data_IF_102526971513
#
_entry.id   IF_102526971513
#
_cell.length_a   1.000
_cell.length_b   1.000
_cell.length_c   1.000
_cell.angle_alpha   90.00
_cell.angle_beta   90.00
_cell.angle_gamma   90.00
#
_symmetry.space_group_name_H-M   'P 1'
#
loop_
_entity.id
_entity.type
_entity.pdbx_description
1 polymer ?
#
# COMPACT_ATOMS: atom_id res chain seq x y z
N UNK A 1 19.82 -25.56 -4.07
CA UNK A 1 20.94 -25.09 -3.44
C UNK A 1 21.60 -26.24 -3.70
N UNK A 2 22.25 -26.42 -4.78
CA UNK A 2 23.43 -27.24 -5.10
C UNK A 2 24.79 -26.25 -4.68
N UNK A 3 25.44 -26.54 -3.26
CA UNK A 3 26.55 -25.89 -2.94
C UNK A 3 27.61 -26.08 -4.01
N UNK A 4 28.30 -25.59 -4.67
CA UNK A 4 29.14 -26.23 -5.58
C UNK A 4 30.16 -26.75 -5.33
N UNK A 5 30.26 -28.06 -5.37
CA UNK A 5 31.17 -29.02 -5.25
C UNK A 5 32.70 -29.02 -5.21
N UNK A 6 32.90 -27.97 -6.60
CA UNK A 6 34.39 -27.43 -6.89
C UNK A 6 34.37 -26.48 -5.99
N UNK A 7 33.83 -25.37 -5.78
CA UNK A 7 34.59 -24.27 -4.28
C UNK A 7 34.78 -25.39 -3.32
N UNK A 8 34.05 -26.15 -3.01
CA UNK A 8 34.41 -27.36 -1.80
C UNK A 8 35.81 -27.57 -1.93
N UNK A 9 35.82 -28.23 -3.22
CA UNK A 9 37.50 -28.72 -3.49
C UNK A 9 38.54 -27.21 -3.73
N UNK A 10 37.88 -26.25 -3.71
CA UNK A 10 39.75 -24.90 -3.40
C UNK A 10 39.23 -24.50 -1.89
N UNK A 11 38.22 -24.43 -1.63
CA UNK A 11 38.38 -24.82 -0.21
C UNK A 11 39.11 -26.01 0.86
N UNK A 12 38.71 -26.92 0.58
CA UNK A 12 39.50 -28.02 0.73
C UNK A 12 41.08 -28.00 0.73
N UNK A 13 41.36 -27.63 -1.00
CA UNK A 13 42.78 -27.55 -1.17
C UNK A 13 43.36 -26.17 -0.08
N UNK A 14 42.60 -25.04 -0.30
CA UNK A 14 43.69 -24.21 0.52
C UNK A 14 43.06 -24.50 2.38
N UNK A 15 42.38 -25.12 2.36
CA UNK A 15 42.08 -25.56 4.23
C UNK A 15 43.46 -26.93 4.47
N UNK A 16 43.67 -27.96 3.10
CA UNK A 16 45.22 -29.30 3.47
C UNK A 16 46.10 -27.98 3.64
N UNK A 17 46.59 -27.48 2.55
CA UNK A 17 47.77 -26.42 2.58
C UNK A 17 47.71 -25.70 4.00
N UNK A 18 46.50 -24.97 4.69
CA UNK A 18 46.88 -24.88 6.02
C UNK A 18 47.26 -25.63 7.52
N UNK A 19 46.31 -26.89 7.10
CA UNK A 19 46.05 -27.57 7.90
C UNK A 19 47.39 -28.69 8.45
N UNK A 20 48.63 -28.76 7.11
CA UNK A 20 49.72 -29.45 7.23
C UNK A 20 50.68 -28.49 7.96
N UNK A 21 50.94 -27.18 8.80
CA UNK A 21 51.33 -26.56 9.20
C UNK A 21 51.47 -26.21 10.88
N UNK A 22 52.01 -26.40 11.59
CA UNK A 22 51.92 -25.75 13.20
C UNK A 22 52.16 -24.37 12.94
N UNK A 23 51.53 -24.27 14.09
CA UNK A 23 51.09 -22.59 14.12
C UNK A 23 52.32 -21.23 14.44
N UNK A 24 53.44 -21.60 13.78
CA UNK A 24 54.40 -21.02 14.43
C UNK A 24 55.30 -20.27 12.87
N UNK A 25 55.18 -21.08 11.66
CA UNK A 25 56.07 -21.00 10.47
C UNK A 25 54.78 -21.44 9.22
N UNK A 26 54.54 -19.63 9.26
CA UNK A 26 53.12 -19.49 7.44
C UNK A 26 53.61 -19.28 6.43
N UNK A 27 55.09 -20.16 6.09
CA UNK A 27 55.36 -18.68 5.61
C UNK A 27 57.07 -19.35 4.42
N UNK A 28 57.09 -20.81 4.78
CA UNK A 28 58.91 -21.70 4.45
C UNK A 28 58.78 -22.93 3.63
N UNK A 29 56.87 -23.79 3.45
CA UNK A 29 57.43 -24.37 3.19
C UNK A 29 56.47 -24.46 1.71
N UNK A 30 57.39 -25.22 0.61
CA UNK A 30 57.11 -25.59 -1.01
C UNK A 30 55.92 -26.12 -0.87
N UNK A 31 55.14 -27.14 -0.20
CA UNK A 31 54.08 -27.53 -0.37
C UNK A 31 52.89 -27.04 -0.26
N UNK A 32 52.85 -25.87 0.72
CA UNK A 32 52.07 -24.90 1.18
C UNK A 32 51.98 -23.92 -0.65
N UNK A 33 52.58 -23.54 -0.78
CA UNK A 33 52.95 -22.81 -2.44
C UNK A 33 52.99 -23.66 -3.88
N UNK A 34 53.14 -25.26 -3.47
CA UNK A 34 52.58 -26.13 -4.39
C UNK A 34 50.98 -25.86 -4.39
N UNK A 35 49.92 -25.57 -3.26
CA UNK A 35 48.96 -26.00 -3.01
C UNK A 35 48.26 -24.68 -3.63
N UNK A 36 49.05 -23.85 -3.48
CA UNK A 36 48.34 -22.65 -3.70
C UNK A 36 48.09 -22.63 -5.32
N UNK A 37 49.47 -22.99 -6.06
CA UNK A 37 49.56 -22.52 -7.54
C UNK A 37 48.56 -23.61 -8.18
N UNK A 38 48.31 -25.03 -7.59
CA UNK A 38 47.24 -25.54 -8.24
C UNK A 38 46.05 -25.14 -7.69
N UNK A 39 45.61 -24.41 -6.86
CA UNK A 39 44.46 -23.71 -6.23
C UNK A 39 44.44 -22.47 -7.11
N UNK A 40 44.86 -22.43 -7.90
CA UNK A 40 45.04 -21.12 -9.01
C UNK A 40 44.75 -21.37 -10.32
N UNK A 41 44.83 -22.18 -10.99
CA UNK A 41 44.88 -23.45 -12.26
C UNK A 41 43.58 -23.86 -11.71
N UNK A 42 42.93 -24.45 -10.65
CA UNK A 42 41.55 -24.79 -10.95
C UNK A 42 40.51 -23.77 -10.55
N UNK A 43 41.28 -22.39 -9.94
CA UNK A 43 40.22 -20.96 -9.81
C UNK A 43 40.19 -20.65 -11.43
N UNK A 44 41.18 -20.56 -12.34
CA UNK A 44 40.84 -20.23 -13.87
C UNK A 44 40.17 -21.57 -14.35
N UNK A 45 40.10 -22.25 -14.35
CA UNK A 45 38.88 -23.28 -14.86
C UNK A 45 37.73 -23.12 -14.08
N UNK A 46 37.63 -22.96 -13.04
CA UNK A 46 36.30 -22.21 -12.53
C UNK A 46 35.76 -20.96 -12.65
N UNK A 47 36.42 -20.32 -13.17
CA UNK A 47 36.16 -18.84 -14.03
C UNK A 47 35.41 -18.24 -12.17
N UNK A 48 36.24 -18.14 -11.18
CA UNK A 48 35.85 -17.62 -10.11
C UNK A 48 36.44 -16.36 -9.45
N UNK A 49 36.24 -15.20 -10.23
CA UNK A 49 36.97 -13.99 -9.91
C UNK A 49 37.22 -13.74 -8.18
N UNK A 50 35.86 -14.11 -7.63
CA UNK A 50 35.72 -14.36 -5.83
C UNK A 50 37.55 -15.29 -5.12
N UNK A 51 37.70 -16.39 -5.34
CA UNK A 51 38.05 -17.19 -5.15
C UNK A 51 39.89 -16.57 -5.90
N UNK A 52 39.92 -16.17 -6.90
CA UNK A 52 40.98 -15.72 -7.67
C UNK A 52 41.75 -14.59 -6.64
N UNK A 53 40.71 -13.33 -6.08
CA UNK A 53 41.00 -12.56 -5.61
C UNK A 53 41.89 -12.96 -4.39
N UNK A 54 41.38 -14.09 -3.61
CA UNK A 54 41.85 -14.45 -2.30
C UNK A 54 43.30 -15.54 -2.56
N UNK A 55 42.92 -16.54 -3.77
CA UNK A 55 44.15 -17.44 -3.77
C UNK A 55 45.39 -16.09 -4.27
N UNK A 56 45.36 -15.44 -4.93
CA UNK A 56 46.20 -14.11 -5.33
C UNK A 56 47.15 -13.43 -4.18
N UNK A 57 45.84 -12.88 -3.13
CA UNK A 57 46.30 -12.36 -1.78
C UNK A 57 47.50 -13.59 -1.10
N UNK A 58 47.14 -14.87 -1.05
CA UNK A 58 47.94 -15.70 -0.20
C UNK A 58 48.98 -15.92 -0.54
N UNK A 59 49.02 -15.88 -2.61
CA UNK A 59 50.21 -16.25 -3.19
C UNK A 59 51.31 -14.94 -2.68
N UNK A 60 50.50 -13.76 -2.74
CA UNK A 60 51.60 -12.53 -2.75
C UNK A 60 52.70 -12.59 -1.26
N UNK A 61 51.81 -12.99 0.08
CA UNK A 61 52.09 -13.14 1.35
C UNK A 61 52.89 -14.11 1.31
N UNK A 62 52.42 -15.39 0.16
CA UNK A 62 53.53 -16.54 0.72
C UNK A 62 55.01 -16.58 0.09
N UNK A 63 55.01 -15.45 -1.42
CA UNK A 63 56.41 -15.14 -2.32
C UNK A 63 57.13 -14.15 -1.25
N UNK A 64 56.47 -13.06 -0.35
CA UNK A 64 57.03 -12.01 -0.53
C UNK A 64 57.93 -12.73 1.19
N UNK A 65 57.25 -13.53 1.97
CA UNK A 65 57.85 -14.60 2.90
C UNK A 65 59.14 -15.37 2.84
N UNK A 66 59.33 -15.68 1.01
CA UNK A 66 60.25 -16.61 0.70
C UNK A 66 61.27 -16.21 0.15
N UNK A 67 60.85 -14.46 0.00
CA UNK A 67 62.03 -13.40 -0.51
C UNK A 67 61.98 -13.54 -2.23
N UNK A 68 60.91 -14.15 -2.75
CA UNK A 68 60.61 -14.07 -4.24
C UNK A 68 59.80 -12.89 -4.86
N UNK A 69 60.62 -11.79 -4.33
CA UNK A 69 59.68 -10.40 -4.59
C UNK A 69 59.33 -10.66 -6.13
N UNK A 70 59.94 -11.09 -7.33
CA UNK A 70 59.61 -10.50 -8.72
C UNK A 70 58.01 -11.62 -8.75
N UNK A 71 58.26 -12.90 -7.96
CA UNK A 71 56.57 -13.80 -7.73
C UNK A 71 55.45 -12.81 -7.30
N UNK A 72 56.01 -11.98 -6.21
CA UNK A 72 54.67 -11.74 -5.39
C UNK A 72 54.32 -10.02 -6.25
N UNK A 73 55.37 -9.62 -7.05
CA UNK A 73 54.83 -8.52 -7.79
C UNK A 73 53.52 -8.64 -8.81
N UNK A 74 54.32 -10.45 -9.66
CA UNK A 74 53.40 -10.41 -10.64
C UNK A 74 52.06 -11.08 -9.77
N UNK A 75 52.33 -11.69 -8.97
CA UNK A 75 51.23 -11.93 -8.39
C UNK A 75 50.19 -10.64 -8.09
N UNK A 76 50.50 -9.75 -7.06
CA UNK A 76 49.94 -7.94 -6.91
C UNK A 76 49.32 -7.49 -8.00
N UNK A 77 49.86 -7.70 -9.35
CA UNK A 77 49.29 -7.16 -10.67
C UNK A 77 48.00 -7.74 -11.46
N UNK A 78 47.97 -8.85 -10.93
CA UNK A 78 46.81 -10.00 -11.33
C UNK A 78 45.94 -9.63 -9.97
N UNK A 79 46.03 -9.65 -8.82
CA UNK A 79 45.28 -9.28 -7.83
C UNK A 79 44.45 -8.16 -8.24
N UNK A 80 45.10 -7.14 -8.66
CA UNK A 80 44.73 -5.42 -8.77
C UNK A 80 44.13 -5.66 -10.15
N UNK A 81 44.24 -6.19 -11.00
CA UNK A 81 43.02 -6.59 -12.28
C UNK A 81 41.94 -7.16 -11.94
N UNK A 82 41.75 -8.46 -10.98
CA UNK A 82 40.97 -9.20 -10.50
C UNK A 82 39.78 -8.59 -9.25
N UNK A 83 40.45 -7.18 -8.47
CA UNK A 83 39.81 -6.86 -7.81
C UNK A 83 38.80 -5.18 -8.20
N UNK A 84 40.10 -4.71 -9.41
CA UNK A 84 38.87 -4.09 -10.08
C UNK A 84 38.05 -4.13 -10.94
N UNK A 85 38.01 -5.86 -11.49
CA UNK A 85 37.15 -6.48 -12.25
C UNK A 85 35.52 -6.58 -11.43
N UNK A 86 36.02 -7.06 -10.19
CA UNK A 86 35.12 -7.36 -9.22
C UNK A 86 34.10 -6.00 -8.48
N UNK A 87 35.23 -5.41 -8.62
CA UNK A 87 34.42 -3.84 -8.00
C UNK A 87 33.14 -3.02 -9.20
N UNK A 88 33.79 -3.52 -10.48
CA UNK A 88 32.96 -2.84 -11.68
C UNK A 88 31.63 -3.67 -12.05
N UNK A 89 31.92 -4.88 -11.39
CA UNK A 89 30.36 -6.42 -11.32
C UNK A 89 29.80 -5.95 -10.28
N UNK A 90 30.33 -5.55 -9.02
CA UNK A 90 29.16 -5.22 -7.69
C UNK A 90 28.63 -4.16 -8.15
N UNK A 91 29.29 -2.80 -8.75
CA UNK A 91 29.18 -2.14 -9.29
C UNK A 91 27.54 -1.86 -10.05
N UNK A 92 28.13 -2.86 -11.34
CA UNK A 92 27.00 -2.77 -11.83
C UNK A 92 25.39 -3.29 -11.43
N UNK A 93 25.96 -4.29 -10.48
CA UNK A 93 24.92 -5.15 -9.58
C UNK A 93 23.85 -4.13 -8.89
N UNK A 94 24.95 -3.27 -7.82
CA UNK A 94 23.78 -2.06 -7.38
C UNK A 94 23.15 -1.29 -8.08
N UNK A 95 23.73 -0.73 -9.35
CA UNK A 95 23.08 -0.04 -10.22
C UNK A 95 21.69 -1.00 -10.85
N UNK A 96 21.86 -1.94 -11.11
CA UNK A 96 20.77 -2.88 -11.26
C UNK A 96 19.67 -2.82 -10.34
N UNK A 97 19.76 -3.49 -9.34
CA UNK A 97 19.18 -3.13 -7.77
C UNK A 97 18.50 -1.92 -7.87
N UNK A 98 18.98 -0.75 -8.16
CA UNK A 98 18.21 0.55 -8.11
C UNK A 98 17.08 0.83 -9.19
N UNK A 99 17.81 0.60 -10.15
CA UNK A 99 16.87 0.33 -11.27
C UNK A 99 15.66 -0.28 -11.65
N UNK A 100 15.49 -1.55 -10.99
CA UNK A 100 14.76 -2.32 -10.85
C UNK A 100 13.71 -1.96 -9.47
N UNK A 101 14.33 -1.12 -8.40
CA UNK A 101 13.76 -0.62 -7.44
C UNK A 101 12.87 0.71 -7.68
N UNK A 102 13.44 1.68 -8.38
CA UNK A 102 13.19 2.80 -8.84
C UNK A 102 11.65 2.52 -9.95
N UNK A 103 12.46 1.38 -10.81
CA UNK A 103 11.10 1.18 -11.37
C UNK A 103 9.72 0.33 -10.89
N UNK A 104 9.54 -0.79 -9.70
CA UNK A 104 8.70 -0.86 -8.98
C UNK A 104 8.38 0.38 -8.22
N UNK A 105 9.09 1.21 -7.77
CA UNK A 105 8.54 2.48 -7.09
C UNK A 105 7.35 3.09 -8.00
N UNK A 106 7.62 3.32 -8.77
CA UNK A 106 7.16 4.11 -10.62
C UNK A 106 5.91 3.18 -10.69
N UNK A 107 6.16 2.05 -10.76
CA UNK A 107 4.98 1.17 -11.90
C UNK A 107 3.70 1.30 -10.09
N UNK A 108 4.44 1.44 -8.99
CA UNK A 108 3.46 1.40 -7.76
C UNK A 108 2.65 2.98 -7.54
N UNK A 109 3.21 3.64 -8.18
CA UNK A 109 2.90 5.16 -7.77
C UNK A 109 2.01 5.44 -9.15
N UNK A 110 2.06 4.77 -10.13
CA UNK A 110 1.24 4.65 -11.04
C UNK A 110 -0.59 4.43 -10.76
N UNK A 111 0.03 3.07 -10.63
CA UNK A 111 -1.23 2.00 -10.06
C UNK A 111 -1.80 2.85 -9.02
N UNK A 112 -1.32 3.28 -7.53
CA UNK A 112 -1.99 4.36 -7.45
C UNK A 112 -2.33 5.39 -7.68
N UNK A 113 -1.92 6.20 -8.57
CA UNK A 113 -2.55 7.46 -9.01
C UNK A 113 -4.12 6.79 -10.09
N UNK A 114 -3.95 5.67 -10.51
CA UNK A 114 -5.43 5.20 -11.33
C UNK A 114 -6.20 4.66 -10.51
N UNK A 115 -6.20 3.94 -9.35
CA UNK A 115 -6.87 3.62 -8.59
C UNK A 115 -7.58 4.82 -7.69
N UNK A 116 -6.86 6.10 -7.26
CA UNK A 116 -7.48 7.33 -7.30
C UNK A 116 -8.16 8.11 -7.79
N UNK A 117 -7.91 7.93 -8.95
CA UNK A 117 -8.37 8.46 -10.22
C UNK A 117 -9.70 8.17 -10.41
N UNK A 118 -9.97 6.35 -10.36
CA UNK A 118 -11.18 5.31 -10.52
C UNK A 118 -11.98 5.70 -9.58
N UNK A 119 -11.54 6.08 -8.20
CA UNK A 119 -12.31 6.08 -6.44
C UNK A 119 -12.84 7.45 -6.63
N UNK A 120 -12.11 8.68 -7.41
CA UNK A 120 -12.32 9.85 -7.48
C UNK A 120 -13.99 9.77 -8.48
N UNK A 121 -13.78 9.06 -9.61
CA UNK A 121 -14.81 9.09 -10.75
C UNK A 121 -15.68 8.13 -10.36
N UNK A 122 -15.86 7.14 -9.61
CA UNK A 122 -17.15 6.19 -8.80
C UNK A 122 -17.46 7.28 -8.16
N UNK A 123 -16.87 7.86 -6.80
CA UNK A 123 -17.12 9.05 -5.65
C UNK A 123 -18.24 9.66 -6.52
N UNK A 124 -17.58 10.88 -7.69
CA UNK A 124 -18.63 11.64 -8.18
C UNK A 124 -19.60 11.28 -8.55
N UNK A 125 -20.09 9.98 -9.26
CA UNK A 125 -21.11 9.47 -9.97
C UNK A 125 -22.22 9.38 -8.83
N UNK A 126 -21.31 8.49 -7.85
CA UNK A 126 -22.23 8.02 -6.44
C UNK A 126 -23.18 9.25 -6.39
N UNK A 127 -22.53 10.71 -5.73
CA UNK A 127 -22.29 12.02 -5.48
C UNK A 127 -23.59 12.80 -6.38
N UNK A 128 -23.20 12.54 -7.59
CA UNK A 128 -24.66 12.85 -8.98
C UNK A 128 -25.93 12.00 -8.84
N UNK A 129 -25.86 10.94 -8.68
CA UNK A 129 -26.94 9.47 -8.46
C UNK A 129 -27.54 10.29 -7.01
N UNK A 130 -27.14 10.75 -6.08
CA UNK A 130 -27.66 10.59 -4.75
C UNK A 130 -28.04 12.11 -4.76
N UNK A 131 -27.38 13.67 -5.39
CA UNK A 131 -28.21 14.65 -5.59
C UNK A 131 -28.96 14.91 -6.83
N UNK A 132 -29.06 13.68 -7.53
CA UNK A 132 -30.38 13.65 -8.39
C UNK A 132 -31.94 12.98 -7.53
N UNK A 133 -31.62 12.01 -6.70
CA UNK A 133 -32.30 11.25 -6.41
C UNK A 133 -33.25 12.25 -4.83
N UNK A 134 -31.78 13.15 -4.38
CA UNK A 134 -32.69 14.17 -3.59
C UNK A 134 -33.49 15.37 -4.07
N UNK A 135 -33.20 15.57 -4.89
CA UNK A 135 -33.82 16.29 -5.78
C UNK A 135 -35.17 15.74 -6.22
N UNK A 136 -34.93 15.04 -6.66
CA UNK A 136 -36.51 14.52 -7.29
C UNK A 136 -37.36 13.79 -5.65
N UNK A 137 -36.71 13.71 -5.01
CA UNK A 137 -37.45 13.40 -3.37
C UNK A 137 -37.96 14.83 -2.63
N UNK A 138 -37.29 16.12 -2.81
CA UNK A 138 -37.04 17.53 -2.56
C UNK A 138 -38.67 17.80 -3.37
N UNK A 139 -38.55 17.64 -5.04
CA UNK A 139 -39.63 18.44 -5.74
C UNK A 139 -40.77 17.58 -5.45
N UNK A 140 -41.01 15.92 -5.12
CA UNK A 140 -42.31 15.14 -4.73
C UNK A 140 -42.58 15.70 -3.21
N UNK A 141 -41.63 16.27 -1.81
CA UNK A 141 -42.23 17.03 -0.78
C UNK A 141 -42.74 17.93 -1.04
N UNK A 142 -42.37 19.13 -2.11
CA UNK A 142 -42.82 20.44 -2.67
C UNK A 142 -44.35 20.30 -3.02
N UNK A 143 -44.73 19.06 -4.03
CA UNK A 143 -45.84 18.70 -4.45
C UNK A 143 -46.80 18.18 -3.72
N UNK A 144 -46.48 17.51 -2.48
CA UNK A 144 -47.41 16.84 -1.44
C UNK A 144 -48.02 17.59 -0.78
N UNK A 145 -46.89 19.03 -0.05
CA UNK A 145 -47.31 19.86 0.49
C UNK A 145 -48.12 20.90 -0.61
N UNK A 146 -47.90 21.30 -1.42
CA UNK A 146 -48.65 22.09 -2.38
C UNK A 146 -50.42 21.33 -2.52
N UNK A 147 -50.72 19.72 -2.70
CA UNK A 147 -51.27 19.23 -2.79
C UNK A 147 -52.28 19.34 -1.59
N UNK A 148 -51.58 19.41 -0.18
CA UNK A 148 -52.03 19.18 1.08
C UNK A 148 -53.05 21.13 1.06
N UNK A 149 -52.22 21.85 0.77
CA UNK A 149 -52.89 23.51 0.47
C UNK A 149 -53.80 23.47 -0.20
N UNK A 150 -54.15 22.67 -1.57
CA UNK A 150 -54.74 22.46 -2.41
C UNK A 150 -56.06 21.88 -2.05
N UNK A 151 -56.25 21.05 -1.20
CA UNK A 151 -56.99 20.37 -0.44
C UNK A 151 -57.88 21.02 0.91
N UNK A 152 -57.66 21.71 1.02
CA UNK A 152 -58.06 22.90 1.64
C UNK A 152 -59.29 23.60 1.12
N UNK A 153 -58.70 24.10 -0.37
CA UNK A 153 -60.12 24.93 -1.20
C UNK A 153 -61.13 23.47 -1.47
N UNK A 154 -60.81 22.24 -1.67
CA UNK A 154 -62.41 21.52 -1.99
C UNK A 154 -62.99 20.98 -0.96
N UNK A 155 -64.12 20.76 -1.01
CA UNK A 155 -65.33 20.39 0.07
C UNK A 155 -65.33 19.32 0.77
N UNK A 156 -63.93 18.43 0.55
CA UNK A 156 -63.43 16.97 1.43
C UNK A 156 -63.73 16.92 2.85
N UNK A 157 -63.65 15.60 2.83
CA UNK A 157 -64.55 15.81 4.32
C UNK A 157 -63.08 15.77 5.40
N UNK A 158 -62.88 16.47 6.51
CA UNK A 158 -62.21 16.08 7.80
C UNK A 158 -61.41 15.14 8.38
N UNK A 159 -61.90 14.18 7.88
CA UNK A 159 -61.71 12.98 8.04
C UNK A 159 -60.01 12.56 7.00
N UNK A 160 -60.60 13.05 5.82
CA UNK A 160 -59.77 12.77 4.83
C UNK A 160 -58.51 13.84 4.74
N UNK A 161 -59.25 15.13 5.22
CA UNK A 161 -58.23 16.30 5.08
C UNK A 161 -56.69 15.71 6.07
N UNK A 162 -57.18 15.19 7.53
CA UNK A 162 -56.49 14.24 8.43
C UNK A 162 -55.75 13.54 8.15
N UNK A 163 -56.23 12.52 7.26
CA UNK A 163 -55.24 11.85 6.75
C UNK A 163 -54.24 12.28 5.88
N UNK A 164 -54.53 13.05 4.98
CA UNK A 164 -53.43 13.76 4.19
C UNK A 164 -52.50 14.30 4.46
N UNK A 165 -52.78 15.15 5.50
CA UNK A 165 -51.87 16.22 6.70
C UNK A 165 -50.87 15.32 7.31
N UNK A 166 -51.36 14.06 7.80
CA UNK A 166 -50.48 13.35 8.26
C UNK A 166 -50.06 12.11 7.90
N UNK A 167 -50.20 11.95 7.03
CA UNK A 167 -49.18 11.24 5.32
C UNK A 167 -48.33 12.01 4.74
N UNK A 168 -48.25 13.36 4.76
CA UNK A 168 -47.26 14.26 4.46
C UNK A 168 -46.30 14.49 5.27
N UNK A 169 -46.59 14.85 6.51
CA UNK A 169 -45.71 14.67 7.76
C UNK A 169 -44.74 13.61 8.02
N UNK A 170 -45.62 12.61 8.05
CA UNK A 170 -44.96 11.01 8.00
C UNK A 170 -43.70 10.67 6.98
N UNK A 171 -44.40 11.40 5.96
CA UNK A 171 -43.09 11.44 4.64
C UNK A 171 -41.88 12.34 4.80
N UNK A 172 -42.07 13.75 5.21
CA UNK A 172 -41.81 14.94 5.37
C UNK A 172 -40.59 14.11 6.61
N UNK A 173 -41.29 13.34 7.70
CA UNK A 173 -40.24 13.22 8.63
C UNK A 173 -39.62 11.61 8.18
N UNK A 174 -39.89 10.96 7.35
CA UNK A 174 -38.90 10.02 6.87
C UNK A 174 -38.00 10.45 6.05
N UNK A 175 -38.19 11.64 5.29
CA UNK A 175 -37.19 11.90 4.55
C UNK A 175 -36.12 12.86 5.11
N UNK A 176 -36.50 14.09 6.59
CA UNK A 176 -35.75 14.84 7.08
C UNK A 176 -34.71 13.39 7.66
N UNK A 177 -34.82 12.25 8.29
CA UNK A 177 -34.38 11.03 9.03
C UNK A 177 -33.14 10.46 7.62
N UNK A 178 -33.61 10.36 6.76
CA UNK A 178 -32.79 9.85 5.53
C UNK A 178 -31.91 11.22 5.18
N UNK A 179 -32.30 12.32 5.33
CA UNK A 179 -31.55 13.50 4.50
C UNK A 179 -30.24 13.43 6.01
N UNK A 180 -30.95 13.49 7.03
CA UNK A 180 -29.59 13.93 8.25
C UNK A 180 -28.65 12.51 8.33
N UNK A 181 -29.28 11.44 8.18
CA UNK A 181 -28.87 9.82 8.18
C UNK A 181 -27.13 10.22 7.70
N UNK A 182 -26.57 10.72 6.91
CA UNK A 182 -25.14 10.75 6.86
C UNK A 182 -24.75 11.65 7.81
N UNK A 183 -24.91 12.93 8.31
CA UNK A 183 -24.57 13.82 9.59
C UNK A 183 -24.18 13.15 10.47
N UNK A 184 -25.75 12.80 10.68
CA UNK A 184 -26.24 11.89 12.29
C UNK A 184 -24.84 10.62 12.37
N UNK A 185 -24.58 9.97 11.21
CA UNK A 185 -23.60 8.83 10.96
C UNK A 185 -22.49 9.62 11.58
N UNK A 186 -21.82 10.61 10.92
CA UNK A 186 -20.53 11.20 10.75
C UNK A 186 -20.38 11.74 12.44
N UNK A 187 -21.04 12.20 12.98
CA UNK A 187 -20.90 12.66 14.16
C UNK A 187 -21.19 11.89 15.57
N UNK A 188 -22.09 10.67 15.41
CA UNK A 188 -22.24 9.25 16.22
C UNK A 188 -21.65 8.51 16.29
N UNK A 189 -20.19 8.57 15.17
CA UNK A 189 -18.67 7.10 15.37
C UNK A 189 -19.51 6.31 14.99
N UNK A 190 -20.81 5.84 13.98
CA UNK A 190 -21.64 4.76 14.43
C UNK A 190 -22.63 4.63 15.80
N UNK A 191 -22.50 5.34 16.63
CA UNK A 191 -23.24 4.51 17.73
C UNK A 191 -24.59 4.42 17.88
N UNK A 192 -25.23 3.39 17.70
CA UNK A 192 -26.33 3.56 17.42
C UNK A 192 -27.65 4.28 18.48
N UNK A 193 -27.22 4.06 19.74
CA UNK A 193 -28.03 4.39 20.86
C UNK A 193 -28.06 6.68 20.50
N UNK A 194 -27.23 6.44 19.83
CA UNK A 194 -27.11 8.58 19.73
C UNK A 194 -28.11 8.48 18.25
N UNK A 195 -27.79 8.23 17.52
CA UNK A 195 -28.61 8.11 16.29
C UNK A 195 -29.90 7.77 16.40
N UNK A 196 -30.47 7.10 17.71
CA UNK A 196 -32.09 6.98 17.91
C UNK A 196 -32.36 8.30 18.61
N UNK A 197 -31.29 8.83 19.59
CA UNK A 197 -31.71 9.72 20.26
C UNK A 197 -31.95 11.22 19.32
N UNK A 198 -31.29 11.29 18.28
CA UNK A 198 -31.04 12.55 17.20
C UNK A 198 -32.93 12.19 16.36
N UNK A 199 -33.13 10.78 16.13
CA UNK A 199 -34.32 10.41 15.59
C UNK A 199 -35.62 11.20 16.49
N UNK A 200 -35.62 10.43 17.94
CA UNK A 200 -36.09 11.20 18.76
C UNK A 200 -36.42 12.45 19.13
N UNK A 201 -35.32 13.23 18.98
CA UNK A 201 -35.35 15.06 18.90
C UNK A 201 -36.02 15.26 17.79
N UNK A 202 -35.67 14.62 16.70
CA UNK A 202 -36.16 15.31 15.46
C UNK A 202 -38.02 14.95 14.65
N UNK A 203 -38.59 13.91 15.85
CA UNK A 203 -40.02 13.50 15.40
C UNK A 203 -40.45 14.22 16.87
N UNK A 204 -40.04 15.07 18.15
CA UNK A 204 -40.22 15.61 19.18
C UNK A 204 -40.37 16.95 18.39
N UNK A 205 -39.52 17.33 17.54
CA UNK A 205 -39.69 18.90 17.01
C UNK A 205 -40.83 18.71 15.37
N UNK A 206 -40.81 18.02 14.91
CA UNK A 206 -41.88 17.80 14.01
C UNK A 206 -43.69 17.81 14.33
N UNK A 207 -43.98 17.55 15.32
CA UNK A 207 -44.95 16.63 16.70
C UNK A 207 -45.90 18.30 16.47
N UNK A 208 -45.28 18.78 16.89
CA UNK A 208 -45.53 20.14 17.18
C UNK A 208 -46.21 21.03 15.95
N UNK A 209 -45.35 21.15 14.75
CA UNK A 209 -45.76 21.71 13.54
C UNK A 209 -46.68 20.89 13.10
N UNK A 210 -46.56 19.55 12.54
CA UNK A 210 -47.74 18.96 12.34
C UNK A 210 -49.34 19.38 12.66
N UNK A 211 -49.12 19.09 14.01
CA UNK A 211 -50.19 19.75 14.81
C UNK A 211 -50.97 21.25 14.54
N UNK A 212 -50.05 22.28 14.12
CA UNK A 212 -50.54 23.26 14.07
C UNK A 212 -50.50 23.43 12.77
N UNK A 213 -50.37 22.49 11.70
CA UNK A 213 -50.98 22.52 9.98
C UNK A 213 -52.13 21.68 10.17
N UNK A 214 -52.25 20.77 11.08
CA UNK A 214 -53.73 20.18 10.86
C UNK A 214 -54.92 21.44 11.52
N UNK A 215 -54.20 21.81 12.65
CA UNK A 215 -55.07 22.70 13.11
C UNK A 215 -55.93 23.97 12.56
N UNK A 216 -55.02 24.34 11.41
CA UNK A 216 -55.27 25.85 10.64
C UNK A 216 -55.70 25.19 9.28
N UNK A 217 -55.55 23.61 8.67
CA UNK A 217 -56.20 23.15 7.95
C UNK A 217 -57.55 22.94 8.57
N UNK A 218 -58.37 22.69 9.26
CA UNK A 218 -59.72 22.13 10.07
C UNK A 218 -60.46 23.63 10.09
N UNK A 219 -59.33 25.00 10.60
CA UNK A 219 -60.28 26.23 10.67
C UNK A 219 -60.64 26.69 9.32
N UNK A 220 -59.71 26.24 8.38
CA UNK A 220 -59.94 26.64 6.67
C UNK A 220 -61.48 25.53 6.26
N UNK A 221 -61.12 24.88 6.64
CA UNK A 221 -62.61 23.84 6.17
C UNK A 221 -63.81 24.06 6.58
N UNK A 222 -63.54 24.42 8.11
CA UNK A 222 -64.72 24.84 8.82
C UNK A 222 -65.47 26.03 8.20
N UNK A 223 -64.77 26.68 8.09
CA UNK A 223 -65.11 28.18 7.48
C UNK A 223 -65.83 28.45 6.12
N UNK A 224 -66.00 27.41 5.73
CA UNK A 224 -66.58 27.15 4.29
C UNK A 224 -67.68 26.31 4.35
#
# INVERSE_FOLDING_TARGET
MKKNTKSSLIALLLIFGAYFLPTTSYSQDSVFTDSLENAEELSLKLESMQERKRIYLDLIDSYSAEGQYEKAYANQLLYSAVKDSLFDEDKSKEIGKLEAKYEMERTIEEEKRKKEIEEKIQRDAESRRNNLQYSGILIFIVLLFTGVFMVGRFSLPIRLAEGVVFFAFLLFFEFTLVLLDPYIEELSSGAPAIKLGFNAVLAGLIFPLHSFFEERLKKNIRLK
#
